data_IF_093657192263
#
_entry.id   IF_093657192263
#
_cell.length_a   1.000
_cell.length_b   1.000
_cell.length_c   1.000
_cell.angle_alpha   90.00
_cell.angle_beta   90.00
_cell.angle_gamma   90.00
#
_symmetry.space_group_name_H-M   'P 1'
#
loop_
_entity.id
_entity.type
_entity.pdbx_description
1 polymer ?
#
# COMPACT_ATOMS: atom_id res chain seq x y z
N UNK A 1 2.46 -15.34 20.63
CA UNK A 1 2.98 -13.68 20.47
C UNK A 1 2.05 -13.26 19.80
N UNK A 2 0.83 -13.86 18.72
CA UNK A 2 -0.15 -12.97 18.28
C UNK A 2 -1.12 -11.97 19.74
N UNK A 3 -1.03 -13.13 20.69
CA UNK A 3 -2.24 -11.95 21.75
C UNK A 3 -1.62 -11.23 22.11
N UNK A 4 -0.15 -11.22 22.16
CA UNK A 4 0.82 -9.94 22.75
C UNK A 4 1.23 -8.75 21.92
N UNK A 5 0.87 -9.27 20.75
CA UNK A 5 0.85 -7.87 19.46
C UNK A 5 -0.37 -7.93 19.49
N UNK A 6 -1.49 -8.38 19.61
CA UNK A 6 -3.34 -7.69 20.11
C UNK A 6 -2.75 -6.79 20.84
N UNK A 7 -2.76 -7.73 22.47
CA UNK A 7 -2.71 -6.41 23.82
C UNK A 7 -1.46 -5.08 23.41
N UNK A 8 -0.73 -5.11 22.68
CA UNK A 8 0.41 -4.04 22.65
C UNK A 8 0.07 -2.83 21.57
N UNK A 9 -0.69 -3.32 20.56
CA UNK A 9 -1.26 -2.61 19.08
C UNK A 9 -2.51 -1.54 19.48
N UNK A 10 -2.21 -0.06 19.56
CA UNK A 10 -3.27 0.73 19.60
C UNK A 10 -4.87 0.44 18.85
N UNK A 11 -5.38 0.66 19.34
CA UNK A 11 -6.83 0.27 18.68
C UNK A 11 -7.12 0.98 17.26
N UNK A 12 -6.32 1.66 16.71
CA UNK A 12 -6.41 2.30 15.44
C UNK A 12 -5.02 1.18 14.77
N UNK A 13 -4.37 0.80 15.54
CA UNK A 13 -3.22 -0.05 14.59
C UNK A 13 -3.27 -1.25 14.18
N UNK A 14 -2.73 -1.22 12.82
CA UNK A 14 -2.47 -2.64 11.87
C UNK A 14 -1.66 -3.52 12.07
N UNK A 15 -2.02 -4.71 11.75
CA UNK A 15 -0.69 -5.63 11.84
C UNK A 15 -0.73 -6.17 10.75
N UNK A 16 0.31 -6.66 10.06
CA UNK A 16 0.95 -6.96 8.92
C UNK A 16 2.08 -8.28 9.41
N UNK A 17 1.57 -9.28 8.63
CA UNK A 17 2.13 -10.85 9.07
C UNK A 17 2.67 -11.30 7.60
N UNK A 18 3.53 -12.16 7.52
CA UNK A 18 3.84 -12.56 6.05
C UNK A 18 4.58 -13.90 6.55
N UNK A 19 3.81 -14.86 6.19
CA UNK A 19 4.10 -16.24 5.96
C UNK A 19 4.12 -17.22 4.91
N UNK A 20 5.06 -18.54 4.73
CA UNK A 20 5.06 -19.36 3.82
C UNK A 20 3.17 -20.14 3.97
N UNK A 21 3.07 -20.69 2.78
CA UNK A 21 2.38 -22.00 2.90
C UNK A 21 2.13 -22.91 4.17
N UNK A 22 3.44 -23.11 4.59
CA UNK A 22 3.34 -23.86 5.60
C UNK A 22 2.85 -23.47 7.23
N UNK A 23 3.18 -21.78 7.39
CA UNK A 23 2.34 -21.48 8.57
C UNK A 23 1.01 -20.95 8.28
N UNK A 24 0.48 -20.21 6.81
CA UNK A 24 0.32 -18.81 7.04
C UNK A 24 -1.57 -19.24 7.18
N UNK A 25 -1.88 -20.59 7.03
CA UNK A 25 -2.97 -20.87 7.32
C UNK A 25 -3.61 -20.97 8.96
N UNK A 26 -2.46 -21.76 9.44
CA UNK A 26 -2.78 -21.64 11.10
C UNK A 26 -2.55 -20.01 11.98
N UNK A 27 -1.76 -19.23 11.11
CA UNK A 27 -1.61 -17.95 11.44
C UNK A 27 -2.92 -17.45 11.47
N UNK A 28 -3.79 -17.36 10.10
CA UNK A 28 -5.01 -17.13 9.68
C UNK A 28 -6.18 -17.49 10.56
N UNK A 29 -6.10 -18.38 11.18
CA UNK A 29 -7.09 -19.31 12.33
C UNK A 29 -6.54 -18.18 13.78
N UNK A 30 -5.64 -18.46 14.06
CA UNK A 30 -5.14 -17.86 15.41
C UNK A 30 -6.26 -15.98 15.30
N UNK A 31 -5.55 -15.47 14.04
CA UNK A 31 -5.69 -14.49 13.86
C UNK A 31 -7.16 -14.05 14.46
N UNK A 32 -8.06 -14.50 13.54
CA UNK A 32 -9.55 -14.62 13.77
C UNK A 32 -9.97 -15.10 15.18
N UNK A 33 -9.57 -16.53 15.98
CA UNK A 33 -9.54 -17.05 17.22
C UNK A 33 -9.32 -15.47 18.45
N UNK A 34 -8.12 -15.07 17.79
CA UNK A 34 -8.42 -13.75 18.72
C UNK A 34 -9.21 -12.21 18.32
N UNK A 35 -9.49 -12.23 17.30
CA UNK A 35 -10.87 -11.51 16.79
C UNK A 35 -9.79 -10.25 16.64
N UNK A 36 -9.00 -10.40 15.89
CA UNK A 36 -8.26 -9.62 14.79
C UNK A 36 -9.32 -9.70 13.91
N UNK A 37 -9.49 -8.37 13.45
CA UNK A 37 -10.27 -8.28 12.05
C UNK A 37 -9.62 -8.06 10.95
N UNK A 38 -9.54 -9.50 9.51
CA UNK A 38 -8.40 -9.43 8.73
C UNK A 38 -9.19 -8.35 7.48
N UNK A 39 -8.05 -7.86 7.12
CA UNK A 39 -8.69 -6.54 6.07
C UNK A 39 -8.65 -7.47 4.46
N UNK A 40 -7.22 -7.30 4.62
CA UNK A 40 -6.81 -8.45 2.86
C UNK A 40 -6.02 -9.29 3.38
N UNK A 41 -5.94 -10.65 2.21
CA UNK A 41 -4.91 -11.36 2.19
C UNK A 41 -4.21 -10.56 1.04
N UNK A 42 -2.50 -10.73 0.78
CA UNK A 42 -1.81 -10.03 0.04
C UNK A 42 -1.19 -10.81 -0.37
N UNK A 43 -1.20 -11.22 -1.76
CA UNK A 43 -0.28 -12.50 -2.42
C UNK A 43 1.29 -11.36 -2.76
N UNK A 44 2.30 -11.88 -2.30
CA UNK A 44 3.59 -11.71 -2.66
C UNK A 44 3.79 -12.44 -3.83
N UNK A 45 3.87 -12.11 -4.72
CA UNK A 45 4.39 -13.18 -6.56
C UNK A 45 6.09 -12.41 -6.48
N UNK A 46 6.71 -13.69 -6.33
CA UNK A 46 8.54 -13.28 -6.65
C UNK A 46 8.67 -13.35 -7.48
N UNK A 47 9.20 -12.36 -8.30
CA UNK A 47 9.27 -12.09 -9.81
C UNK A 47 10.48 -13.43 -9.77
N UNK A 48 11.53 -13.61 -9.22
CA UNK A 48 12.79 -14.45 -9.69
C UNK A 48 12.83 -15.55 -8.18
N UNK A 49 11.50 -16.17 -8.11
CA UNK A 49 11.20 -17.43 -7.01
C UNK A 49 12.56 -18.29 -7.18
N UNK A 50 13.14 -19.39 -5.90
CA UNK A 50 14.22 -20.26 -6.30
C UNK A 50 13.31 -21.05 -6.92
N UNK A 51 14.09 -22.23 -7.89
CA UNK A 51 13.66 -23.64 -8.55
C UNK A 51 13.53 -24.50 -7.59
N UNK A 52 12.89 -25.20 -7.51
CA UNK A 52 12.88 -26.58 -7.11
C UNK A 52 13.80 -27.59 -7.61
N UNK A 53 14.91 -27.78 -7.05
CA UNK A 53 16.44 -28.48 -7.77
C UNK A 53 15.76 -29.86 -7.32
N UNK A 54 15.11 -30.73 -6.35
CA UNK A 54 14.52 -32.28 -6.62
C UNK A 54 13.68 -31.84 -7.73
N UNK A 55 12.59 -31.36 -8.30
CA UNK A 55 11.62 -31.96 -9.24
C UNK A 55 10.33 -32.13 -8.53
N UNK A 56 10.02 -32.26 -7.59
CA UNK A 56 9.32 -32.71 -6.18
C UNK A 56 8.02 -32.37 -6.56
N UNK A 57 7.93 -31.08 -6.63
CA UNK A 57 6.42 -30.16 -6.33
C UNK A 57 6.89 -29.04 -7.04
N UNK A 58 5.65 -28.05 -7.37
CA UNK A 58 5.67 -26.53 -7.91
C UNK A 58 6.96 -25.82 -7.10
N UNK A 59 7.52 -25.21 -7.91
CA UNK A 59 8.12 -23.61 -7.27
C UNK A 59 7.49 -23.04 -6.48
N UNK A 60 7.91 -23.17 -4.94
CA UNK A 60 7.37 -21.44 -4.45
C UNK A 60 7.62 -20.03 -4.40
N UNK A 61 6.82 -20.07 -6.32
CA UNK A 61 7.09 -18.54 -6.12
C UNK A 61 6.00 -17.20 -5.77
N UNK A 62 5.08 -17.50 -4.40
CA UNK A 62 4.97 -16.84 -3.46
C UNK A 62 5.37 -16.50 -2.33
N UNK A 63 4.81 -15.58 -1.14
CA UNK A 63 4.36 -15.68 -0.28
C UNK A 63 2.94 -14.83 0.25
N UNK A 64 2.29 -15.41 1.54
CA UNK A 64 1.30 -14.80 1.70
C UNK A 64 1.61 -13.39 2.85
N UNK A 65 0.57 -12.43 2.43
CA UNK A 65 0.79 -11.43 3.53
C UNK A 65 -0.81 -11.59 3.76
N UNK A 66 -0.67 -11.39 5.22
CA UNK A 66 -2.14 -11.33 5.77
C UNK A 66 -2.17 -9.16 6.61
N UNK A 67 -2.63 -8.54 6.01
CA UNK A 67 -2.89 -7.62 7.08
C UNK A 67 -4.51 -7.30 8.15
N UNK A 68 -4.21 -7.26 8.98
CA UNK A 68 -5.80 -7.10 10.27
C UNK A 68 -5.53 -5.33 10.68
N UNK A 69 -6.46 -5.36 10.97
CA UNK A 69 -6.94 -4.02 11.83
C UNK A 69 -6.91 -4.69 13.65
N UNK A 70 -6.91 -3.87 14.86
CA UNK A 70 -7.21 -4.43 15.98
C UNK A 70 -8.52 -5.25 16.28
N UNK A 71 -9.93 -4.51 15.77
CA UNK A 71 -11.40 -5.33 15.68
C UNK A 71 -11.67 -4.54 14.21
N UNK A 72 -13.35 -5.05 14.08
CA UNK A 72 -13.87 -4.54 13.28
C UNK A 72 -13.96 -2.86 12.69
N UNK A 73 -14.62 -2.42 13.74
CA UNK A 73 -14.54 -0.89 13.69
C UNK A 73 -13.36 -0.26 14.20
N UNK A 74 -12.07 0.03 14.26
CA UNK A 74 -10.91 0.13 14.23
C UNK A 74 -10.58 1.30 12.99
N UNK A 75 -10.54 2.82 13.38
CA UNK A 75 -10.02 3.81 12.25
C UNK A 75 -7.96 3.68 12.08
N UNK A 76 -8.06 2.39 11.21
CA UNK A 76 -6.85 1.95 11.13
C UNK A 76 -6.24 3.00 9.85
N UNK A 77 -4.75 3.51 10.03
CA UNK A 77 -4.35 4.37 8.82
C UNK A 77 -4.19 3.21 7.05
N UNK A 78 -4.81 4.16 6.33
CA UNK A 78 -4.66 3.25 4.94
C UNK A 78 -4.14 4.58 3.70
N UNK A 79 -3.12 4.78 3.37
CA UNK A 79 -2.61 5.61 2.88
C UNK A 79 -3.28 5.41 1.16
N UNK A 80 -4.45 5.30 0.41
CA UNK A 80 -5.41 5.31 -0.19
C UNK A 80 -4.61 5.84 -2.09
N UNK A 81 -4.26 7.67 -1.34
CA UNK A 81 -3.47 7.94 -2.24
C UNK A 81 -2.29 8.25 -2.98
N UNK A 82 -1.49 7.87 -2.09
CA UNK A 82 -0.29 7.68 -2.17
C UNK A 82 0.28 6.31 -2.33
N UNK A 83 -0.88 5.27 -2.49
CA UNK A 83 -0.68 4.16 -3.27
C UNK A 83 -0.96 4.78 -4.92
N UNK A 84 -2.08 4.94 -4.50
CA UNK A 84 -2.75 5.15 -6.37
C UNK A 84 -1.63 5.81 -7.63
N UNK A 85 -1.20 6.95 -7.10
CA UNK A 85 -0.14 8.13 -7.75
C UNK A 85 1.17 6.79 -7.76
N UNK A 86 1.67 6.11 -6.45
CA UNK A 86 2.62 5.53 -7.08
C UNK A 86 2.22 3.81 -8.09
N UNK A 87 1.03 3.84 -8.29
CA UNK A 87 0.18 2.90 -9.59
C UNK A 87 -0.22 3.29 -10.65
N UNK A 88 0.41 4.24 -10.75
CA UNK A 88 -0.26 5.13 -11.96
C UNK A 88 -1.52 5.61 -11.95
N UNK A 89 -2.20 5.57 -11.12
CA UNK A 89 -3.06 6.56 -11.07
C UNK A 89 -3.94 5.36 -10.65
N UNK A 90 -4.01 4.00 -10.86
CA UNK A 90 -4.98 2.89 -10.41
C UNK A 90 -5.08 2.55 -9.04
N UNK A 91 -6.18 2.05 -8.96
CA UNK A 91 -6.38 1.39 -7.46
C UNK A 91 -4.99 0.02 -6.86
N UNK A 92 -4.47 0.58 -6.00
CA UNK A 92 -3.69 -0.79 -5.69
C UNK A 92 -4.56 -2.17 -5.42
N UNK A 93 -4.39 -3.50 -5.57
CA UNK A 93 -4.99 -4.61 -6.29
C UNK A 93 -3.86 -5.69 -5.04
N UNK A 94 -4.43 -6.84 -4.38
CA UNK A 94 -3.86 -7.47 -3.45
C UNK A 94 -2.84 -8.45 -4.13
N UNK A 95 -2.13 -8.48 -5.09
CA UNK A 95 -0.89 -9.56 -5.83
C UNK A 95 0.34 -8.13 -6.04
N UNK A 96 0.95 -8.17 -5.30
CA UNK A 96 2.25 -7.28 -5.61
C UNK A 96 3.54 -8.36 -6.19
N UNK A 97 4.40 -7.92 -7.28
CA UNK A 97 5.37 -8.22 -7.85
C UNK A 97 6.49 -7.39 -6.94
N UNK A 98 7.19 -8.81 -6.32
CA UNK A 98 8.65 -8.16 -5.89
C UNK A 98 9.34 -9.47 -6.25
N UNK A 99 10.73 -8.78 -6.56
CA UNK A 99 11.79 -10.22 -6.65
C UNK A 99 12.09 -10.53 -4.76
N UNK A 100 12.55 -11.51 -5.03
CA UNK A 100 13.40 -11.82 -3.35
C UNK A 100 14.60 -11.09 -2.58
N UNK A 101 14.76 -10.96 -1.92
CA UNK A 101 16.25 -10.34 -1.48
C UNK A 101 17.31 -10.75 -2.19
N UNK A 102 18.37 -10.12 -3.15
CA UNK A 102 19.21 -10.47 -3.57
C UNK A 102 19.86 -9.19 -4.12
N UNK A 103 21.84 -9.49 -4.50
CA UNK A 103 22.74 -9.22 -4.42
C UNK A 103 23.50 -7.95 -3.86
N UNK A 104 23.36 -6.74 -3.68
CA UNK A 104 23.79 -5.86 -2.74
C UNK A 104 23.20 -5.63 -1.60
N UNK A 105 21.69 -5.61 -1.39
CA UNK A 105 20.89 -5.49 -0.70
C UNK A 105 20.84 -6.08 0.24
N UNK A 106 21.41 -7.59 -0.26
CA UNK A 106 21.46 -8.92 0.74
C UNK A 106 22.66 -8.62 1.70
N UNK A 107 22.95 -8.42 3.12
CA UNK A 107 23.37 -8.61 3.47
C UNK A 107 24.47 -9.45 4.05
N UNK A 108 25.70 -9.79 4.14
CA UNK A 108 26.16 -10.11 4.58
C UNK A 108 27.03 -10.58 5.83
N UNK A 109 27.77 -11.45 6.17
CA UNK A 109 28.68 -11.72 7.51
C UNK A 109 29.78 -11.62 7.36
N UNK A 110 30.61 -11.86 8.11
CA UNK A 110 32.01 -11.67 8.03
C UNK A 110 32.91 -12.46 7.17
N UNK A 111 32.11 -13.66 6.69
CA UNK A 111 32.96 -14.37 5.83
C UNK A 111 32.52 -14.22 4.28
N UNK A 112 31.80 -13.12 4.37
CA UNK A 112 31.16 -12.77 2.96
C UNK A 112 29.83 -13.42 2.44
N UNK A 113 29.31 -14.48 3.41
CA UNK A 113 28.24 -15.69 3.31
C UNK A 113 27.02 -14.51 3.44
N UNK A 114 25.57 -15.05 2.43
CA UNK A 114 24.44 -14.22 3.41
C UNK A 114 24.02 -14.64 4.93
N UNK A 115 24.05 -13.48 5.51
CA UNK A 115 24.02 -13.45 6.71
C UNK A 115 22.63 -14.10 7.43
N UNK A 116 21.32 -13.82 6.23
CA UNK A 116 20.01 -14.37 7.14
C UNK A 116 19.19 -15.31 5.85
N UNK A 117 18.96 -15.96 5.79
CA UNK A 117 18.47 -16.66 4.89
C UNK A 117 17.24 -16.29 4.02
N UNK A 118 16.41 -15.58 5.16
CA UNK A 118 15.08 -15.34 4.42
C UNK A 118 14.84 -13.48 4.80
N UNK A 119 15.93 -12.49 4.50
CA UNK A 119 15.76 -11.48 4.28
C UNK A 119 15.06 -10.59 3.10
N UNK A 120 14.00 -10.32 3.73
CA UNK A 120 13.06 -9.57 3.06
C UNK A 120 13.60 -8.76 2.22
N UNK A 121 13.21 -8.57 0.82
CA UNK A 121 13.33 -6.85 0.39
C UNK A 121 12.23 -6.28 0.75
N UNK A 122 13.60 -4.56 0.51
CA UNK A 122 13.00 -3.04 1.32
C UNK A 122 11.82 -2.59 0.31
N UNK A 123 12.01 -2.85 -0.76
CA UNK A 123 10.75 -2.38 -1.91
C UNK A 123 9.23 -3.11 -1.19
N UNK A 124 9.43 -4.23 -0.68
CA UNK A 124 7.80 -4.63 0.40
C UNK A 124 7.87 -4.22 1.35
N UNK A 125 8.44 -4.06 1.98
CA UNK A 125 8.57 -3.80 3.24
C UNK A 125 8.23 -1.69 3.07
N UNK A 126 8.79 -1.16 1.84
CA UNK A 126 8.36 0.16 2.15
C UNK A 126 6.81 0.16 1.80
N UNK A 127 6.01 -0.75 0.71
CA UNK A 127 5.36 -0.55 0.02
C UNK A 127 4.22 -0.68 1.44
N UNK A 128 4.37 -1.87 2.16
CA UNK A 128 3.50 -1.97 3.61
C UNK A 128 3.59 -0.85 4.20
N UNK A 129 4.56 -0.56 4.30
CA UNK A 129 4.56 0.78 5.47
C UNK A 129 3.83 2.29 4.79
N UNK A 130 4.36 2.61 3.81
CA UNK A 130 3.54 3.22 3.25
C UNK A 130 2.14 3.32 3.09
N UNK A 131 1.79 2.23 2.96
CA UNK A 131 0.24 2.07 2.62
C UNK A 131 0.10 2.49 3.94
N UNK A 132 0.04 1.85 5.58
CA UNK A 132 -0.51 1.97 6.37
C UNK A 132 0.42 2.63 7.78
N UNK A 133 0.84 3.41 7.38
CA UNK A 133 1.68 4.36 8.52
C UNK A 133 1.71 5.81 8.37
N UNK A 134 2.02 6.93 8.83
CA UNK A 134 2.45 8.10 8.44
C UNK A 134 3.81 8.17 9.69
N UNK A 135 4.99 9.50 8.32
CA UNK A 135 5.98 9.69 9.52
C UNK A 135 5.33 10.00 11.03
N UNK A 136 6.65 9.77 11.85
CA UNK A 136 6.17 9.62 13.06
C UNK A 136 4.95 8.71 13.75
N UNK A 137 4.79 7.53 13.00
CA UNK A 137 4.38 6.60 13.68
C UNK A 137 5.72 5.84 14.03
N UNK A 138 5.12 5.01 15.41
CA UNK A 138 6.01 3.89 15.73
C UNK A 138 5.66 2.14 14.95
N UNK A 139 6.11 1.72 14.62
CA UNK A 139 6.37 0.82 14.13
C UNK A 139 7.49 -0.40 14.86
N UNK A 140 6.51 -1.55 14.75
CA UNK A 140 6.80 -2.66 16.26
C UNK A 140 7.26 -3.82 15.39
N UNK A 141 8.31 -4.48 15.38
CA UNK A 141 9.08 -4.97 14.79
C UNK A 141 9.31 -6.35 15.56
N UNK A 142 8.33 -7.58 16.13
CA UNK A 142 9.04 -8.73 16.99
C UNK A 142 9.83 -9.23 16.61
N UNK A 143 10.36 -9.92 15.47
CA UNK A 143 11.25 -10.45 15.04
C UNK A 143 11.81 -10.12 13.68
N UNK A 144 12.91 -8.70 14.34
CA UNK A 144 13.71 -8.13 13.38
C UNK A 144 14.44 -8.91 12.75
N UNK A 145 15.16 -9.82 12.57
CA UNK A 145 16.31 -10.95 11.49
C UNK A 145 17.27 -9.69 11.66
N UNK A 146 17.61 -9.23 10.24
CA UNK A 146 18.27 -8.07 9.86
C UNK A 146 17.42 -6.74 9.48
N UNK A 147 16.64 -6.38 10.55
CA UNK A 147 15.55 -5.24 10.74
C UNK A 147 15.27 -4.62 9.28
N UNK A 148 14.85 -5.80 8.36
CA UNK A 148 14.67 -4.79 6.95
C UNK A 148 13.04 -3.71 7.18
N UNK A 149 12.48 -4.17 7.95
CA UNK A 149 11.17 -3.85 8.41
C UNK A 149 11.50 -2.10 9.26
N UNK A 150 12.31 -2.04 10.30
CA UNK A 150 12.78 -1.05 10.95
C UNK A 150 14.01 -0.62 10.09
N UNK A 151 14.33 -0.80 9.30
CA UNK A 151 15.43 -0.36 8.15
C UNK A 151 14.57 1.33 7.35
N UNK A 152 13.94 0.55 6.66
CA UNK A 152 12.83 1.03 5.89
C UNK A 152 11.78 2.18 6.53
N UNK A 153 11.43 1.32 7.48
CA UNK A 153 10.35 2.65 8.58
C UNK A 153 11.36 3.73 9.29
N UNK A 154 12.47 3.63 9.48
CA UNK A 154 13.68 4.42 9.81
C UNK A 154 13.81 5.49 8.30
N UNK A 155 14.15 4.70 7.17
CA UNK A 155 14.29 5.55 5.92
C UNK A 155 13.18 6.35 6.02
N UNK A 156 11.51 5.87 5.82
CA UNK A 156 10.49 6.91 5.52
C UNK A 156 10.01 7.38 6.04
N UNK A 157 11.57 8.02 7.78
CA UNK A 157 10.65 8.67 9.01
C UNK A 157 10.22 8.57 9.97
N UNK A 158 9.35 6.96 10.23
CA UNK A 158 9.00 6.31 11.24
C UNK A 158 9.75 6.21 12.47
N UNK A 159 9.32 6.30 13.62
CA UNK A 159 9.77 5.31 14.60
C UNK A 159 9.75 4.19 14.96
N UNK A 160 10.80 3.46 15.32
CA UNK A 160 10.75 1.88 14.93
C UNK A 160 11.50 1.32 16.54
N UNK A 161 10.84 -0.04 16.86
CA UNK A 161 11.09 -1.09 18.18
C UNK A 161 11.16 -2.56 17.00
N UNK A 162 12.60 -2.97 17.69
CA UNK A 162 12.53 -4.52 16.16
C UNK A 162 12.97 -4.80 17.82
N UNK A 163 12.88 -5.77 17.66
CA UNK A 163 13.80 -7.51 18.66
C UNK A 163 14.00 -8.38 17.99
N UNK A 164 15.38 -9.01 18.33
CA UNK A 164 16.22 -10.00 17.94
C UNK A 164 16.60 -10.78 18.57
N UNK A 165 16.48 -12.22 18.81
CA UNK A 165 17.19 -13.38 19.80
C UNK A 165 18.58 -13.04 19.76
N UNK A 166 18.81 -13.71 18.57
CA UNK A 166 19.78 -13.89 17.49
C UNK A 166 21.33 -12.88 17.86
N UNK A 167 22.36 -12.51 18.42
CA UNK A 167 22.85 -11.61 18.67
C UNK A 167 23.66 -11.71 17.54
N UNK A 168 23.83 -11.78 16.39
CA UNK A 168 24.88 -11.95 15.26
C UNK A 168 23.73 -11.20 14.27
N UNK A 169 22.88 -11.30 14.66
CA UNK A 169 21.50 -10.87 13.52
C UNK A 169 21.24 -9.22 14.00
N UNK A 170 21.15 -9.32 15.40
CA UNK A 170 21.13 -7.65 16.23
C UNK A 170 22.20 -7.06 15.60
N UNK A 171 23.51 -7.68 15.93
CA UNK A 171 24.72 -6.76 15.76
C UNK A 171 24.73 -6.22 14.32
N UNK A 172 23.87 -7.04 13.37
CA UNK A 172 24.16 -6.43 11.59
C UNK A 172 23.11 -6.17 11.67
N UNK A 173 21.49 -5.87 12.29
CA UNK A 173 20.64 -5.17 12.19
C UNK A 173 21.01 -3.75 12.71
N UNK A 174 21.86 -3.80 14.37
CA UNK A 174 22.21 -2.13 14.73
C UNK A 174 23.31 -1.50 13.60
N UNK A 175 24.31 -2.15 13.28
CA UNK A 175 25.26 -2.10 12.10
C UNK A 175 24.51 -1.12 10.55
N UNK A 176 23.35 -1.90 10.15
CA UNK A 176 22.81 -1.40 9.41
C UNK A 176 21.90 -0.47 9.62
N UNK A 177 21.14 0.03 10.25
CA UNK A 177 20.09 1.08 10.95
C UNK A 177 21.07 2.67 11.33
N UNK A 178 22.09 2.32 11.93
CA UNK A 178 23.17 3.35 11.92
C UNK A 178 23.84 3.89 10.56
N UNK A 179 23.43 3.03 9.50
CA UNK A 179 24.16 3.88 8.39
C UNK A 179 22.82 4.67 7.71
N UNK A 180 21.60 4.31 8.30
CA UNK A 180 20.48 4.69 7.52
C UNK A 180 20.13 6.37 8.05
N UNK A 181 19.78 7.44 7.02
CA UNK A 181 19.82 8.56 7.45
C UNK A 181 18.07 8.75 6.36
N UNK A 182 17.43 9.59 7.55
CA UNK A 182 15.94 9.54 7.63
C UNK A 182 15.74 10.31 6.20
N UNK A 183 14.64 10.40 5.22
CA UNK A 183 14.22 11.20 4.17
C UNK A 183 13.99 12.42 5.08
N UNK A 184 14.11 13.45 4.94
CA UNK A 184 13.46 15.00 5.24
C UNK A 184 12.59 15.70 5.14
N UNK A 185 11.72 14.86 4.15
CA UNK A 185 10.79 15.40 3.53
C UNK A 185 9.76 14.21 2.82
N UNK A 186 8.03 14.43 2.79
CA UNK A 186 7.14 13.71 2.88
C UNK A 186 6.79 13.93 1.01
N UNK A 187 8.00 13.66 0.61
CA UNK A 187 8.00 13.51 -0.99
C UNK A 187 7.22 12.22 -1.22
N UNK A 188 7.27 11.25 -0.82
CA UNK A 188 6.52 9.79 -0.86
C UNK A 188 5.62 9.77 -0.43
N UNK A 189 4.39 10.92 0.09
CA UNK A 189 3.18 11.02 1.02
C UNK A 189 2.61 11.63 -0.08
N UNK A 190 2.09 11.63 -0.60
CA UNK A 190 0.13 12.49 -0.74
C UNK A 190 -0.58 12.45 0.52
N UNK A 191 -0.59 13.91 0.76
CA UNK A 191 -1.05 14.04 2.32
C UNK A 191 -2.40 14.06 1.95
N UNK A 192 -3.55 13.27 2.42
CA UNK A 192 -4.81 13.25 2.41
C UNK A 192 -5.54 14.15 2.86
N UNK A 193 -4.69 15.01 3.73
CA UNK A 193 -5.35 16.23 4.08
C UNK A 193 -5.28 17.05 3.15
N UNK A 194 -5.09 17.46 1.90
CA UNK A 194 -5.47 17.92 0.87
C UNK A 194 -6.76 17.69 0.42
N UNK A 195 -7.28 18.74 1.05
CA UNK A 195 -9.03 18.91 1.08
C UNK A 195 -9.79 18.15 -0.20
N UNK A 196 -10.71 17.35 -0.50
CA UNK A 196 -11.13 16.81 -1.32
C UNK A 196 -11.43 18.07 -2.43
N UNK A 197 -10.70 17.65 -3.61
CA UNK A 197 -10.99 18.50 -4.49
C UNK A 197 -12.14 19.60 -4.66
N UNK A 198 -12.81 20.47 -4.31
CA UNK A 198 -14.17 21.11 -4.14
C UNK A 198 -14.45 20.34 -5.20
N UNK A 199 -15.98 19.59 -5.15
CA UNK A 199 -16.39 19.38 -7.09
C UNK A 199 -16.81 20.74 -7.18
N UNK A 200 -16.16 21.54 -8.13
CA UNK A 200 -16.36 22.63 -8.57
C UNK A 200 -17.71 22.23 -9.29
N UNK A 201 -19.02 22.49 -9.19
CA UNK A 201 -19.97 22.32 -9.80
C UNK A 201 -19.99 22.85 -11.29
N UNK A 202 -20.26 22.05 -12.02
CA UNK A 202 -20.10 22.46 -13.54
C UNK A 202 -20.76 23.63 -13.76
N UNK A 203 -21.88 24.04 -13.49
CA UNK A 203 -22.75 25.64 -13.55
C UNK A 203 -21.37 26.85 -12.98
N UNK A 204 -20.52 26.48 -12.18
CA UNK A 204 -19.54 27.33 -11.75
C UNK A 204 -18.72 27.70 -13.34
N UNK A 205 -18.34 27.16 -13.82
CA UNK A 205 -17.47 26.91 -14.80
C UNK A 205 -18.10 28.25 -16.07
N UNK A 206 -19.55 28.00 -16.09
CA UNK A 206 -20.55 29.19 -17.13
C UNK A 206 -20.19 30.71 -15.96
N UNK A 207 -20.75 30.64 -14.53
CA UNK A 207 -20.20 31.69 -13.82
C UNK A 207 -19.12 32.49 -13.74
N UNK A 208 -18.39 31.57 -13.91
CA UNK A 208 -17.13 32.13 -13.86
C UNK A 208 -16.75 32.68 -15.24
N UNK A 209 -16.99 32.79 -16.22
CA UNK A 209 -17.25 33.10 -17.44
C UNK A 209 -15.82 31.85 -18.88
N UNK A 210 -15.65 30.73 -18.11
CA UNK A 210 -14.46 29.81 -18.92
C UNK A 210 -15.85 29.04 -19.53
N UNK A 211 -17.17 29.02 -19.50
CA UNK A 211 -17.87 28.00 -20.67
C UNK A 211 -18.83 28.94 -20.86
N UNK A 212 -19.01 29.70 -22.17
CA UNK A 212 -20.02 30.59 -22.59
C UNK A 212 -21.81 29.31 -22.69
N UNK A 213 -22.86 29.85 -22.92
CA UNK A 213 -24.10 28.91 -22.34
C UNK A 213 -24.52 29.02 -24.35
N UNK A 214 -24.75 28.25 -24.40
CA UNK A 214 -24.56 27.75 -26.24
C UNK A 214 -23.28 26.53 -26.25
N UNK A 215 -22.32 26.48 -25.80
CA UNK A 215 -20.90 25.84 -26.15
C UNK A 215 -21.07 24.61 -26.66
N UNK A 216 -20.62 23.67 -27.18
CA UNK A 216 -20.78 22.59 -27.60
C UNK A 216 -20.00 22.49 -27.21
N UNK A 217 -20.21 20.71 -26.77
CA UNK A 217 -19.34 19.46 -25.86
C UNK A 217 -19.40 18.82 -26.59
N UNK A 218 -18.34 17.91 -26.58
CA UNK A 218 -17.70 16.73 -27.42
C UNK A 218 -17.05 15.79 -26.44
N UNK A 219 -17.89 13.97 -26.73
CA UNK A 219 -16.72 13.40 -26.23
C UNK A 219 -15.21 13.16 -26.52
N UNK A 220 -14.15 12.12 -26.13
CA UNK A 220 -13.28 12.20 -26.56
C UNK A 220 -13.39 11.80 -28.53
N UNK A 221 -13.96 11.17 -28.75
CA UNK A 221 -13.93 10.99 -30.16
C UNK A 221 -15.27 11.66 -31.13
N UNK A 222 -15.42 12.85 -30.84
CA UNK A 222 -16.31 13.54 -31.35
C UNK A 222 -17.21 13.19 -31.73
N UNK A 223 -17.93 12.02 -31.46
CA UNK A 223 -18.85 11.50 -32.14
C UNK A 223 -20.49 12.30 -31.70
N UNK A 224 -20.30 12.64 -30.14
CA UNK A 224 -21.52 12.90 -29.88
C UNK A 224 -21.73 14.44 -29.53
N UNK A 225 -22.50 15.22 -30.00
CA UNK A 225 -22.50 16.65 -29.24
C UNK A 225 -23.50 17.41 -28.70
N UNK A 226 -23.18 17.70 -27.09
CA UNK A 226 -23.85 18.73 -26.86
C UNK A 226 -24.26 19.83 -26.24
N UNK A 227 -25.49 20.20 -26.53
CA UNK A 227 -25.35 22.17 -25.77
C UNK A 227 -24.99 22.44 -24.11
N UNK A 228 -24.74 23.33 -23.91
CA UNK A 228 -24.21 23.74 -22.59
C UNK A 228 -25.47 24.87 -22.40
N UNK A 229 -26.48 24.53 -21.48
CA UNK A 229 -27.39 25.76 -20.79
C UNK A 229 -27.03 26.61 -19.85
N UNK A 230 -27.59 27.84 -19.29
CA UNK A 230 -27.57 28.89 -18.80
C UNK A 230 -27.82 28.22 -17.34
N UNK A 231 -28.29 27.23 -17.06
CA UNK A 231 -28.41 26.82 -15.54
C UNK A 231 -27.02 25.30 -15.69
N UNK A 232 -26.50 25.48 -16.39
CA UNK A 232 -24.94 24.38 -16.03
C UNK A 232 -25.45 22.95 -16.40
N UNK A 233 -26.92 22.62 -17.01
CA UNK A 233 -27.55 21.70 -17.56
C UNK A 233 -26.64 21.68 -19.02
N UNK A 234 -26.74 20.77 -19.28
CA UNK A 234 -26.59 20.20 -21.09
C UNK A 234 -27.85 19.58 -21.82
N UNK A 235 -27.68 19.99 -22.73
CA UNK A 235 -29.04 19.15 -23.33
C UNK A 235 -28.11 18.65 -24.91
N UNK A 236 -28.63 16.96 -24.93
CA UNK A 236 -28.35 16.23 -25.77
C UNK A 236 -29.25 15.27 -26.74
N UNK A 237 -29.71 15.23 -28.14
CA UNK A 237 -31.27 15.31 -28.54
C UNK A 237 -32.03 15.75 -27.79
N UNK A 238 -33.32 15.09 -27.61
CA UNK A 238 -34.71 15.38 -26.95
C UNK A 238 -34.07 15.59 -24.90
N UNK A 239 -32.86 14.83 -24.52
CA UNK A 239 -32.17 14.71 -23.06
C UNK A 239 -32.05 15.97 -22.77
N UNK A 240 -32.41 16.14 -21.21
CA UNK A 240 -31.60 17.14 -20.72
C UNK A 240 -31.47 16.65 -19.40
N UNK A 241 -30.24 17.01 -18.90
CA UNK A 241 -29.77 16.81 -17.50
C UNK A 241 -28.17 17.32 -17.33
N UNK A 242 -27.92 16.69 -16.03
CA UNK A 242 -26.37 16.92 -16.04
C UNK A 242 -25.21 16.37 -16.75
N UNK A 243 -23.95 16.40 -16.88
CA UNK A 243 -23.51 16.20 -17.50
C UNK A 243 -23.20 14.54 -17.37
N UNK A 244 -22.94 14.27 -16.24
CA UNK A 244 -22.90 12.98 -15.54
C UNK A 244 -23.70 12.29 -16.19
N UNK A 245 -25.15 12.79 -15.94
CA UNK A 245 -26.98 11.93 -15.95
C UNK A 245 -26.52 11.90 -18.39
N UNK A 246 -26.10 12.88 -18.81
CA UNK A 246 -26.32 12.77 -20.24
C UNK A 246 -25.10 11.66 -20.58
N UNK A 247 -23.70 12.10 -20.53
CA UNK A 247 -22.72 10.95 -20.57
C UNK A 247 -22.74 9.45 -20.55
N UNK A 248 -23.50 9.46 -19.10
CA UNK A 248 -23.98 8.11 -18.69
C UNK A 248 -25.12 7.56 -20.11
N UNK A 249 -25.90 8.12 -20.70
CA UNK A 249 -26.90 7.75 -21.73
C UNK A 249 -26.33 7.70 -22.86
N UNK A 250 -25.31 8.13 -23.41
CA UNK A 250 -24.38 8.30 -24.68
C UNK A 250 -23.41 6.85 -24.60
N UNK A 251 -23.16 6.83 -23.71
CA UNK A 251 -21.72 5.20 -22.67
C UNK A 251 -22.49 4.18 -23.21
N UNK A 252 -23.98 3.90 -22.97
CA UNK A 252 -24.61 2.73 -23.33
C UNK A 252 -24.67 2.05 -24.53
#
# INVERSE_FOLDING_TARGET
>A
YLSECKRVLKPDGGLWIIGSYHNIFRIGKILQDLNFWILNDVIWAKSNPLPNFRATRLTNAHETLIWCSKKPKSRYQFNYHTLKVANEDKQERSIWNFPICSGKERIKNKTNQTAHPTQKPLALMKKIILQSSIQGDLILEPFAGTASFCAEGKYLGRNYIGFEKDKDYFNLAEKRLKKIKSLKNNLLEVNEKDKPVQKIPFASLIDNGHLKPGSSLYNNNKNYKATVLPDGSITYKNDRGSIHKIAAKVNK
#
